data_IF_450420047466
#
_entry.id   IF_450420047466
#
_cell.length_a   1.000
_cell.length_b   1.000
_cell.length_c   1.000
_cell.angle_alpha   90.00
_cell.angle_beta   90.00
_cell.angle_gamma   90.00
#
_symmetry.space_group_name_H-M   'P 1'
#
loop_
_entity.id
_entity.type
_entity.pdbx_description
1 polymer ?
#
# COMPACT_ATOMS: atom_id res chain seq x y z
N UNK A 1 13.54 26.23 -35.48
CA UNK A 1 13.20 24.48 -35.37
C UNK A 1 14.28 24.12 -33.97
N UNK A 2 15.01 24.80 -33.50
CA UNK A 2 15.71 23.94 -32.49
C UNK A 2 14.75 24.75 -30.73
N UNK A 3 14.29 25.79 -30.54
CA UNK A 3 13.49 26.82 -29.41
C UNK A 3 11.83 25.63 -28.81
N UNK A 4 11.52 24.90 -29.94
CA UNK A 4 10.33 23.75 -29.66
C UNK A 4 10.61 22.90 -28.57
N UNK A 5 12.10 21.83 -28.82
CA UNK A 5 12.52 21.11 -28.53
C UNK A 5 12.78 21.38 -26.96
N UNK A 6 13.81 22.24 -26.82
CA UNK A 6 14.21 22.67 -25.00
C UNK A 6 12.96 23.87 -24.37
N UNK A 7 12.07 24.00 -25.25
CA UNK A 7 10.82 24.80 -24.32
C UNK A 7 10.18 23.23 -23.65
N UNK A 8 9.66 21.97 -24.80
CA UNK A 8 9.37 20.93 -24.41
C UNK A 8 10.07 19.82 -23.15
N UNK A 9 11.27 19.94 -23.39
CA UNK A 9 12.45 19.38 -22.65
C UNK A 9 11.98 19.81 -21.08
N UNK A 10 12.01 21.36 -20.85
CA UNK A 10 12.02 21.90 -19.56
C UNK A 10 10.39 21.97 -19.32
N UNK A 11 9.06 21.82 -19.73
CA UNK A 11 8.25 21.81 -19.09
C UNK A 11 8.17 20.07 -18.64
N UNK A 12 8.72 19.20 -19.64
CA UNK A 12 8.61 17.54 -19.22
C UNK A 12 9.53 17.40 -18.01
N UNK A 13 10.58 18.48 -17.63
CA UNK A 13 11.28 18.17 -16.23
C UNK A 13 10.26 19.29 -14.96
N UNK A 14 9.93 20.25 -15.62
CA UNK A 14 8.57 20.49 -14.31
C UNK A 14 7.86 19.74 -13.88
N UNK A 15 6.97 19.12 -14.48
CA UNK A 15 6.17 18.37 -14.52
C UNK A 15 6.85 17.14 -13.50
N UNK A 16 8.13 16.56 -13.70
CA UNK A 16 8.30 15.32 -13.31
C UNK A 16 8.76 16.00 -11.90
N UNK A 17 9.41 17.22 -11.66
CA UNK A 17 9.59 17.82 -10.45
C UNK A 17 8.36 18.01 -9.50
N UNK A 18 7.40 18.59 -10.14
CA UNK A 18 6.03 18.42 -9.05
C UNK A 18 5.48 17.19 -8.94
N UNK A 19 5.73 16.07 -9.85
CA UNK A 19 5.12 14.46 -9.65
C UNK A 19 6.23 14.36 -8.18
N UNK A 20 7.40 14.40 -8.63
CA UNK A 20 8.43 13.81 -7.44
C UNK A 20 8.02 14.31 -5.85
N UNK A 21 7.84 15.69 -5.70
CA UNK A 21 6.74 16.87 -4.85
C UNK A 21 5.91 16.38 -4.08
N UNK A 22 4.98 15.93 -5.33
CA UNK A 22 3.49 15.56 -4.70
C UNK A 22 4.05 13.93 -3.95
N UNK A 23 4.18 13.14 -4.70
CA UNK A 23 4.75 11.94 -4.22
C UNK A 23 5.82 12.07 -3.28
N UNK A 24 6.78 12.67 -2.63
CA UNK A 24 7.05 13.15 -1.38
C UNK A 24 6.50 13.62 -0.34
N UNK A 25 5.31 14.32 -0.44
CA UNK A 25 4.34 14.48 0.15
C UNK A 25 3.56 13.27 1.02
N UNK A 26 3.21 12.83 -0.27
CA UNK A 26 1.89 11.34 0.15
C UNK A 26 3.31 10.45 1.15
N UNK A 27 4.18 10.13 0.72
CA UNK A 27 5.00 9.44 1.16
C UNK A 27 5.26 9.95 3.03
N UNK A 28 5.57 11.29 2.84
CA UNK A 28 5.75 11.66 4.40
C UNK A 28 4.30 11.44 5.10
N UNK A 29 3.46 11.86 4.42
CA UNK A 29 1.70 11.43 5.12
C UNK A 29 1.90 10.30 5.67
N UNK A 30 1.80 8.90 4.80
CA UNK A 30 1.86 8.06 5.24
C UNK A 30 2.62 7.52 6.30
N UNK A 31 4.22 7.91 6.18
CA UNK A 31 5.02 7.39 7.27
C UNK A 31 4.55 8.23 8.10
N UNK A 32 3.99 9.30 8.74
CA UNK A 32 3.52 9.95 9.82
C UNK A 32 2.00 9.04 10.57
N UNK A 33 1.30 8.38 9.18
CA UNK A 33 0.35 7.88 10.01
C UNK A 33 0.62 6.43 10.25
N UNK A 34 1.47 5.66 10.17
CA UNK A 34 1.84 3.98 10.66
C UNK A 34 1.76 4.12 12.01
N UNK A 35 1.47 2.98 12.42
CA UNK A 35 1.32 2.70 14.25
C UNK A 35 2.54 1.88 13.71
N UNK A 36 3.57 1.98 14.93
CA UNK A 36 4.76 1.46 14.82
C UNK A 36 4.80 0.12 15.18
N UNK A 37 6.24 -0.45 14.74
CA UNK A 37 5.72 -2.05 14.18
C UNK A 37 5.61 -2.86 15.40
N UNK A 38 5.86 -2.15 16.59
CA UNK A 38 6.19 -3.24 18.14
C UNK A 38 4.50 -2.67 19.13
N UNK A 39 3.76 -1.71 18.32
CA UNK A 39 1.99 -1.38 19.05
C UNK A 39 2.03 -2.55 17.97
N UNK A 40 1.31 -2.95 16.70
CA UNK A 40 1.03 -3.55 15.80
C UNK A 40 0.11 -4.91 16.20
N UNK A 41 -0.89 -5.07 15.93
CA UNK A 41 -1.40 -6.99 16.18
C UNK A 41 -0.42 -8.28 15.43
N UNK A 42 0.22 -8.75 15.81
CA UNK A 42 0.72 -9.83 15.51
C UNK A 42 0.22 -10.11 13.68
N UNK A 43 -0.68 -10.64 13.69
CA UNK A 43 -0.94 -10.47 12.01
C UNK A 43 -0.59 -9.24 11.33
N UNK A 44 -0.88 -8.20 11.81
CA UNK A 44 -0.70 -7.00 10.64
C UNK A 44 0.65 -6.25 10.60
N UNK A 45 1.60 -7.07 11.81
CA UNK A 45 2.69 -6.95 11.82
C UNK A 45 3.24 -7.78 10.51
N UNK A 46 3.10 -8.95 10.80
CA UNK A 46 3.53 -10.22 9.88
C UNK A 46 3.21 -9.75 8.40
N UNK A 47 2.12 -9.24 8.21
CA UNK A 47 1.51 -8.68 6.70
C UNK A 47 2.70 -7.68 6.06
N UNK A 48 2.91 -6.73 7.42
CA UNK A 48 3.56 -5.42 7.10
C UNK A 48 5.42 -6.16 6.82
N UNK A 49 5.62 -7.37 7.68
CA UNK A 49 7.19 -7.49 7.33
C UNK A 49 6.70 -8.58 6.21
N UNK A 50 6.05 -9.56 5.74
CA UNK A 50 6.12 -9.66 3.97
C UNK A 50 6.23 -9.13 3.28
N UNK A 51 6.08 -7.62 3.21
CA UNK A 51 5.97 -6.59 1.97
C UNK A 51 7.23 -6.10 1.47
N UNK A 52 7.98 -6.28 2.43
CA UNK A 52 9.34 -6.43 2.28
C UNK A 52 10.18 -7.29 1.60
N UNK A 53 9.40 -8.46 1.42
CA UNK A 53 9.60 -9.52 0.74
C UNK A 53 9.33 -10.57 -0.38
N UNK A 54 8.76 -11.44 -1.41
CA UNK A 54 8.21 -11.83 -2.36
C UNK A 54 6.47 -11.23 -2.56
N UNK A 55 6.10 -10.35 -1.46
CA UNK A 55 4.95 -10.00 -1.67
C UNK A 55 3.91 -10.48 -0.97
N UNK A 56 2.42 -10.05 -1.22
CA UNK A 56 1.04 -10.68 -0.84
C UNK A 56 0.78 -11.73 -1.61
N UNK A 57 0.76 -12.29 -2.96
CA UNK A 57 0.59 -13.40 -3.50
C UNK A 57 0.40 -14.77 -2.97
N UNK A 58 0.52 -14.90 -1.69
CA UNK A 58 0.87 -16.38 -1.10
C UNK A 58 -0.38 -16.62 -0.62
N UNK A 59 -0.20 -17.97 0.31
CA UNK A 59 -1.68 -18.59 0.96
C UNK A 59 -1.41 -18.15 2.53
N UNK A 60 -0.37 -17.38 2.73
CA UNK A 60 -0.17 -16.85 4.26
C UNK A 60 -0.83 -15.73 4.32
N UNK A 61 -1.00 -14.92 3.46
CA UNK A 61 -1.50 -13.55 3.49
C UNK A 61 -3.01 -14.08 3.67
N UNK A 62 -3.13 -14.93 2.45
CA UNK A 62 -5.04 -15.15 2.48
C UNK A 62 -5.55 -15.87 3.71
N UNK A 63 -4.68 -16.46 4.51
CA UNK A 63 -4.88 -17.09 5.92
C UNK A 63 -5.20 -15.98 6.74
N UNK A 64 -4.36 -15.47 6.20
CA UNK A 64 -4.56 -14.15 7.35
C UNK A 64 -5.41 -13.14 7.19
N UNK A 65 -5.92 -13.07 5.96
CA UNK A 65 -7.29 -12.61 5.63
C UNK A 65 -8.27 -13.27 6.72
N UNK A 66 -8.48 -14.69 6.11
CA UNK A 66 -9.56 -15.10 6.91
C UNK A 66 -9.40 -14.80 8.52
N UNK A 67 -8.38 -14.89 8.98
CA UNK A 67 -8.57 -14.53 10.61
C UNK A 67 -8.50 -13.61 10.62
N UNK A 68 -8.34 -12.42 10.16
CA UNK A 68 -8.78 -11.41 10.01
C UNK A 68 -10.61 -11.03 10.07
N UNK A 69 -10.85 -11.46 9.00
CA UNK A 69 -12.39 -11.57 8.88
C UNK A 69 -13.11 -12.22 9.74
N UNK A 70 -12.70 -13.35 10.44
CA UNK A 70 -12.80 -14.18 12.05
C UNK A 70 -13.16 -13.21 13.18
N UNK A 71 -12.09 -12.28 12.97
CA UNK A 71 -12.19 -11.69 14.29
C UNK A 71 -13.16 -9.83 14.31
N UNK A 72 -13.10 -9.39 13.01
CA UNK A 72 -13.93 -8.20 13.23
C UNK A 72 -14.34 -8.50 11.78
N UNK A 73 -14.51 -9.03 10.62
CA UNK A 73 -15.26 -8.98 9.44
C UNK A 73 -14.66 -7.71 8.74
N UNK A 74 -15.50 -7.71 7.65
CA UNK A 74 -14.82 -6.65 6.33
C UNK A 74 -14.25 -5.25 6.87
N UNK A 75 -15.07 -4.66 8.11
CA UNK A 75 -14.28 -3.40 8.48
C UNK A 75 -12.88 -3.44 8.53
N UNK A 76 -12.91 -4.57 9.58
CA UNK A 76 -11.79 -5.17 10.47
C UNK A 76 -10.25 -4.67 9.44
N UNK A 77 -10.89 -5.77 8.45
CA UNK A 77 -9.92 -6.18 7.23
C UNK A 77 -9.56 -4.59 6.09
N UNK A 78 -10.71 -3.73 6.28
CA UNK A 78 -10.46 -2.50 5.39
C UNK A 78 -9.19 -1.93 6.41
N UNK A 79 -9.58 -1.85 7.53
CA UNK A 79 -8.84 -0.70 8.65
C UNK A 79 -7.02 -1.52 8.44
N UNK A 80 -7.23 -2.69 8.57
CA UNK A 80 -6.20 -3.78 8.23
C UNK A 80 -4.81 -3.23 6.97
N UNK A 81 -5.46 -3.12 5.69
CA UNK A 81 -5.67 -3.46 4.43
C UNK A 81 -4.99 -1.65 4.63
N UNK A 82 -5.37 -0.56 4.80
CA UNK A 82 -5.30 0.89 5.04
C UNK A 82 -3.79 1.20 5.73
N UNK A 83 -3.89 0.12 6.96
CA UNK A 83 -2.44 -0.19 7.35
C UNK A 83 -1.44 -0.74 6.80
N UNK A 84 -1.64 -1.42 6.38
CA UNK A 84 -0.46 -2.27 5.43
C UNK A 84 -0.36 -1.09 4.22
N UNK A 85 -1.53 -0.37 3.73
CA UNK A 85 -0.95 0.29 2.81
C UNK A 85 -0.02 1.54 3.26
N UNK A 86 -0.25 2.16 4.46
CA UNK A 86 0.80 3.00 4.71
C UNK A 86 1.94 2.28 4.83
N UNK A 87 2.23 1.17 4.42
CA UNK A 87 3.54 0.31 5.13
C UNK A 87 4.31 0.40 3.52
N UNK A 88 3.14 -0.28 2.72
CA UNK A 88 3.66 -0.73 1.15
C UNK A 88 2.49 -0.37 0.29
N UNK A 89 3.00 0.74 -0.55
CA UNK A 89 1.59 1.22 -1.22
C UNK A 89 1.62 0.48 -2.39
N UNK A 90 2.68 -0.03 -3.13
CA UNK A 90 2.67 -0.71 -4.33
C UNK A 90 2.43 -2.37 -3.85
N UNK A 91 2.59 -3.31 -2.96
CA UNK A 91 2.73 -4.13 -2.69
C UNK A 91 1.20 -4.66 -2.50
N UNK A 92 1.36 -3.78 -1.48
CA UNK A 92 -0.45 -3.91 -0.60
C UNK A 92 -1.78 -3.78 -1.58
N UNK A 93 -1.33 -3.78 -2.78
CA UNK A 93 -2.73 -3.73 -3.87
C UNK A 93 -2.84 -5.25 -4.28
N UNK A 94 -1.79 -6.24 -4.25
CA UNK A 94 -1.94 -7.50 -4.05
C UNK A 94 -2.97 -7.87 -3.38
N UNK A 95 -2.30 -7.55 -1.88
CA UNK A 95 -3.59 -8.16 -0.92
C UNK A 95 -5.34 -7.96 -1.55
N UNK A 96 -6.02 -6.79 -2.09
CA UNK A 96 -7.03 -7.17 -2.51
C UNK A 96 -7.47 -8.13 -3.14
N UNK A 97 -7.05 -8.84 -4.51
CA UNK A 97 -6.72 -10.06 -4.90
C UNK A 97 -6.97 -11.24 -4.45
N UNK A 98 -6.04 -11.52 -3.28
CA UNK A 98 -5.59 -12.49 -2.59
C UNK A 98 -6.81 -12.68 -1.32
N UNK A 99 -7.38 -11.61 -0.72
CA UNK A 99 -8.72 -11.18 0.01
C UNK A 99 -9.98 -11.65 -0.96
N UNK A 100 -10.02 -11.49 -2.17
CA UNK A 100 -11.01 -11.86 -3.03
C UNK A 100 -11.90 -13.17 -2.99
N UNK A 101 -12.95 -12.53 -2.08
CA UNK A 101 -14.03 -13.59 -1.74
C UNK A 101 -13.98 -14.04 -0.27
N UNK A 102 -12.98 -13.40 0.58
CA UNK A 102 -12.93 -13.83 1.93
C UNK A 102 -14.23 -12.77 2.72
N UNK A 103 -15.00 -13.35 3.37
CA UNK A 103 -16.34 -12.75 3.76
C UNK A 103 -17.35 -11.87 2.93
N UNK A 104 -17.19 -10.68 3.06
CA UNK A 104 -17.98 -9.74 1.87
C UNK A 104 -17.17 -8.71 1.46
N UNK A 105 -15.57 -9.50 1.29
CA UNK A 105 -14.58 -8.57 0.57
C UNK A 105 -14.61 -9.17 -1.10
N UNK A 106 -15.13 -7.91 -1.79
CA UNK A 106 -15.00 -7.61 -3.30
C UNK A 106 -13.75 -7.08 -3.74
N UNK A 107 -12.87 -7.52 -4.70
CA UNK A 107 -12.18 -6.99 -4.91
C UNK A 107 -11.92 -6.42 -6.56
#
# INVERSE_FOLDING_TARGET
MFDSLKWRQRRERRLQNLLNECNAKVDTERKAARTPLERLDPLIRELVEMGDGPGYGNDRARKIGELLNDRGGMGYMQAVYYEVFNWHPITARELQRVWDGIGDWQA
#
